data_IF_168486379104
#
_entry.id   IF_168486379104
#
_cell.length_a   1.000
_cell.length_b   1.000
_cell.length_c   1.000
_cell.angle_alpha   90.00
_cell.angle_beta   90.00
_cell.angle_gamma   90.00
#
_symmetry.space_group_name_H-M   'P 1'
#
loop_
_entity.id
_entity.type
_entity.pdbx_description
1 polymer ?
#
# COMPACT_ATOMS: atom_id res chain seq x y z
N UNK A 1 4.85 17.88 -5.58
CA UNK A 1 4.17 16.72 -4.01
C UNK A 1 5.31 15.77 -4.80
N UNK A 2 6.49 15.12 -4.09
CA UNK A 2 6.38 13.74 -4.87
C UNK A 2 5.68 12.43 -4.52
N UNK A 3 6.24 11.87 -5.48
CA UNK A 3 5.07 10.62 -5.88
C UNK A 3 6.35 9.59 -5.03
N UNK A 4 5.79 9.04 -4.70
CA UNK A 4 6.30 7.31 -4.24
C UNK A 4 7.13 6.70 -5.51
N UNK A 5 8.19 6.23 -5.49
CA UNK A 5 9.48 5.37 -6.32
C UNK A 5 9.67 4.15 -6.15
N UNK A 6 10.15 3.72 -6.85
CA UNK A 6 10.60 2.13 -6.61
C UNK A 6 12.13 2.54 -5.79
N UNK A 7 11.81 1.57 -4.83
CA UNK A 7 12.74 1.49 -3.92
C UNK A 7 13.46 0.41 -3.54
N UNK A 8 14.74 0.00 -3.22
CA UNK A 8 15.35 -1.22 -2.82
C UNK A 8 15.12 -1.69 -1.37
N UNK A 9 14.88 -2.62 -1.16
CA UNK A 9 14.23 -3.32 0.22
C UNK A 9 15.57 -3.23 1.19
N UNK A 10 15.00 -2.49 2.07
CA UNK A 10 15.99 -1.93 3.29
C UNK A 10 16.73 -3.52 3.88
N UNK A 11 17.84 -3.44 4.17
CA UNK A 11 18.81 -4.87 4.81
C UNK A 11 17.86 -5.10 6.10
N UNK A 12 17.88 -6.52 6.16
CA UNK A 12 16.36 -7.27 6.89
C UNK A 12 16.60 -6.85 8.59
N UNK A 13 17.37 -6.76 8.92
CA UNK A 13 18.00 -6.08 10.43
C UNK A 13 18.64 -4.39 10.70
N UNK A 14 18.01 -4.08 9.27
CA UNK A 14 18.09 -1.91 9.58
C UNK A 14 17.18 -1.96 9.80
N UNK A 15 17.00 -1.07 11.71
CA UNK A 15 15.74 -0.46 11.79
C UNK A 15 15.26 0.57 11.21
N UNK A 16 14.19 0.85 11.24
CA UNK A 16 13.19 2.06 10.40
C UNK A 16 13.62 3.67 11.31
N UNK A 17 13.65 4.86 10.43
CA UNK A 17 13.57 5.79 11.08
C UNK A 17 12.64 6.15 12.00
N UNK A 18 12.42 7.06 12.82
CA UNK A 18 11.44 7.21 13.69
C UNK A 18 10.05 7.70 12.62
N UNK A 19 8.95 7.41 12.62
CA UNK A 19 7.91 8.01 11.97
C UNK A 19 7.77 9.00 13.00
N UNK A 20 7.64 10.47 11.75
CA UNK A 20 7.15 11.59 12.33
C UNK A 20 5.95 11.65 12.49
N UNK A 21 5.35 12.48 13.78
CA UNK A 21 3.98 12.15 14.18
C UNK A 21 3.16 13.50 13.69
N UNK A 22 2.03 13.41 12.60
CA UNK A 22 1.03 14.10 12.03
C UNK A 22 0.12 14.10 13.41
N UNK A 23 -0.76 15.70 12.97
CA UNK A 23 -2.07 15.70 13.58
C UNK A 23 -3.30 14.84 13.15
N UNK A 24 -3.48 13.34 14.35
CA UNK A 24 -4.46 12.71 13.84
C UNK A 24 -6.06 12.91 14.50
N UNK A 25 -6.81 12.10 14.59
CA UNK A 25 -8.10 12.35 14.31
C UNK A 25 -9.24 10.54 14.00
N UNK A 26 -9.96 10.92 13.30
CA UNK A 26 -10.58 9.51 12.78
C UNK A 26 -10.65 9.31 11.47
N UNK A 27 -10.65 8.12 10.68
CA UNK A 27 -10.78 7.92 9.66
C UNK A 27 -12.09 7.02 9.33
N UNK A 28 -12.89 7.71 8.44
CA UNK A 28 -14.16 6.46 8.37
C UNK A 28 -14.00 5.56 7.30
N UNK A 29 -14.41 4.78 7.01
CA UNK A 29 -14.10 4.11 5.65
C UNK A 29 -15.83 3.63 5.32
N UNK A 30 -16.30 4.07 4.05
CA UNK A 30 -17.62 4.06 3.94
C UNK A 30 -17.46 3.04 2.41
N UNK A 31 -18.57 2.32 2.59
CA UNK A 31 -19.15 1.02 0.98
C UNK A 31 -17.82 -0.03 0.89
N UNK A 32 -16.59 -0.31 1.70
CA UNK A 32 -15.87 -1.40 2.02
C UNK A 32 -17.19 -2.75 2.13
N UNK A 33 -16.64 -3.78 1.12
CA UNK A 33 -17.32 -5.15 1.58
C UNK A 33 -17.07 -5.90 2.70
N UNK A 34 -17.65 -6.38 3.29
CA UNK A 34 -16.89 -6.79 4.93
C UNK A 34 -15.43 -8.10 4.95
N UNK A 35 -15.69 -8.48 3.57
CA UNK A 35 -14.26 -9.36 2.89
C UNK A 35 -13.15 -8.67 2.48
N UNK A 36 -13.17 -7.52 2.65
CA UNK A 36 -12.33 -6.74 1.99
C UNK A 36 -12.89 -6.13 0.58
N UNK A 37 -11.61 -5.38 -0.18
CA UNK A 37 -11.80 -5.48 -1.61
C UNK A 37 -11.26 -6.39 -2.36
N UNK A 38 -11.93 -7.83 -2.97
CA UNK A 38 -11.34 -8.67 -3.75
C UNK A 38 -11.69 -9.12 -4.86
N UNK A 39 -12.18 -8.16 -5.48
CA UNK A 39 -13.09 -8.32 -7.17
C UNK A 39 -12.69 -6.87 -7.55
N UNK A 40 -12.56 -6.86 -8.74
CA UNK A 40 -12.54 -5.48 -9.59
C UNK A 40 -14.08 -4.76 -9.59
N UNK A 41 -13.62 -3.52 -9.58
CA UNK A 41 -14.98 -2.90 -9.68
C UNK A 41 -14.98 -2.42 -7.91
N UNK A 42 -14.66 -3.06 -6.90
CA UNK A 42 -15.09 -2.94 -5.96
C UNK A 42 -14.29 -1.88 -5.26
N UNK A 43 -14.80 -0.94 -4.22
CA UNK A 43 -14.04 0.37 -3.60
C UNK A 43 -14.50 0.71 -2.41
N UNK A 44 -13.58 1.72 -1.57
CA UNK A 44 -13.81 2.16 -0.49
C UNK A 44 -13.54 3.35 -0.24
N UNK A 45 -14.23 4.43 0.37
CA UNK A 45 -14.04 5.90 0.48
C UNK A 45 -13.84 6.19 1.86
N UNK A 46 -12.40 6.49 2.09
CA UNK A 46 -11.83 7.06 2.93
C UNK A 46 -12.05 8.57 3.14
N UNK A 47 -12.82 8.73 4.38
CA UNK A 47 -13.11 10.50 4.96
C UNK A 47 -12.39 10.79 6.39
N UNK A 48 -11.97 11.81 6.71
CA UNK A 48 -11.29 12.43 7.96
C UNK A 48 -9.77 12.48 7.73
N UNK A 49 -9.11 12.81 9.23
CA UNK A 49 -8.00 13.07 9.11
C UNK A 49 -7.16 12.34 10.36
N UNK A 50 -6.18 11.46 9.78
CA UNK A 50 -5.61 10.48 10.45
C UNK A 50 -4.82 9.36 9.53
N UNK A 51 -4.59 8.07 10.53
CA UNK A 51 -3.69 7.12 9.53
C UNK A 51 -4.66 5.89 9.21
N UNK A 52 -4.35 5.24 8.33
CA UNK A 52 -4.76 4.58 7.91
C UNK A 52 -4.23 3.24 7.14
N UNK A 53 -4.41 2.13 7.09
CA UNK A 53 -3.74 0.47 6.66
C UNK A 53 -4.27 -0.02 5.63
N UNK A 54 -3.53 0.00 4.76
CA UNK A 54 -3.91 -1.40 3.31
C UNK A 54 -3.36 -2.18 3.45
N UNK A 55 -3.96 -3.71 4.01
CA UNK A 55 -3.12 -4.38 3.77
C UNK A 55 -3.38 -5.11 2.10
N UNK A 56 -2.46 -5.81 1.72
CA UNK A 56 -2.43 -6.72 0.71
C UNK A 56 -2.01 -8.06 0.87
N UNK A 57 -2.76 -8.96 0.10
CA UNK A 57 -2.95 -10.30 -0.24
C UNK A 57 -2.65 -10.56 -1.91
N UNK A 58 -1.64 -10.73 -2.27
CA UNK A 58 -1.38 -10.96 -3.70
C UNK A 58 -1.81 -12.78 -3.50
N UNK A 59 -2.63 -13.78 -4.80
CA UNK A 59 -3.04 -14.72 -4.60
C UNK A 59 -2.29 -15.74 -5.79
N UNK A 60 -1.42 -15.71 -5.92
CA UNK A 60 -0.59 -16.10 -7.23
C UNK A 60 -1.06 -17.85 -7.72
N UNK A 61 -1.30 -18.46 -6.61
CA UNK A 61 -1.95 -19.97 -6.46
C UNK A 61 -3.39 -20.09 -7.12
N UNK A 62 -4.08 -19.21 -7.05
CA UNK A 62 -5.29 -19.05 -7.90
C UNK A 62 -4.88 -18.23 -9.67
N UNK A 63 -4.42 -17.13 -9.63
CA UNK A 63 -4.17 -16.49 -10.69
C UNK A 63 -3.10 -15.75 -10.71
N UNK A 64 -1.81 -16.61 -11.23
CA UNK A 64 -0.86 -15.25 -11.67
C UNK A 64 -0.81 -14.88 -12.65
N UNK A 65 0.34 -13.52 -12.87
CA UNK A 65 0.69 -12.64 -14.39
C UNK A 65 0.36 -11.55 -14.11
N UNK A 66 0.32 -10.80 -15.02
CA UNK A 66 0.56 -9.37 -14.94
C UNK A 66 -0.99 -8.43 -14.00
N UNK A 67 -0.63 -8.00 -12.87
CA UNK A 67 -0.98 -6.98 -11.91
C UNK A 67 -1.32 -5.79 -12.48
N UNK A 68 -2.63 -5.42 -12.54
CA UNK A 68 -3.12 -3.82 -12.86
C UNK A 68 -3.30 -3.28 -11.28
N UNK A 69 -2.80 -2.36 -10.81
CA UNK A 69 -2.66 -1.89 -9.43
C UNK A 69 -3.72 -1.18 -9.08
N UNK A 70 -4.10 -0.90 -8.15
CA UNK A 70 -5.17 -0.48 -7.43
C UNK A 70 -4.77 1.21 -7.64
N UNK A 71 -5.89 2.32 -7.96
CA UNK A 71 -5.88 3.39 -7.98
C UNK A 71 -6.86 4.33 -6.73
N UNK A 72 -6.41 5.37 -7.05
CA UNK A 72 -6.87 6.65 -5.52
C UNK A 72 -7.55 7.39 -6.50
N UNK A 73 -8.69 7.60 -6.66
CA UNK A 73 -9.83 8.82 -7.23
C UNK A 73 -10.36 9.94 -6.17
N UNK A 74 -10.31 10.81 -7.11
CA UNK A 74 -11.39 11.82 -6.21
C UNK A 74 -10.81 13.13 -5.06
N UNK A 75 -9.41 12.74 -5.06
CA UNK A 75 -8.65 13.14 -3.98
C UNK A 75 -9.15 14.76 -3.18
N UNK A 76 -9.91 14.61 -2.24
CA UNK A 76 -10.16 16.06 -1.34
C UNK A 76 -9.16 16.22 -0.76
N UNK A 77 -8.24 17.40 -0.17
CA UNK A 77 -7.44 17.53 0.47
C UNK A 77 -5.83 16.95 -0.04
N UNK A 78 -5.22 15.95 1.18
CA UNK A 78 -4.65 15.25 1.06
C UNK A 78 -4.03 13.95 1.86
N UNK A 79 -3.20 13.13 0.74
CA UNK A 79 -3.10 11.59 1.42
C UNK A 79 -1.53 11.67 0.65
N UNK A 80 -1.05 10.53 1.79
CA UNK A 80 0.76 10.72 2.21
C UNK A 80 0.55 9.01 2.16
N UNK A 81 1.97 8.63 1.37
CA UNK A 81 2.38 7.45 1.81
C UNK A 81 3.44 7.31 2.89
N UNK A 82 2.92 7.16 3.76
CA UNK A 82 3.89 7.14 5.31
C UNK A 82 4.63 6.21 5.46
N UNK A 83 4.37 5.10 5.89
CA UNK A 83 5.23 3.78 5.84
C UNK A 83 4.74 2.45 5.18
N UNK A 84 5.49 1.67 5.02
CA UNK A 84 5.02 0.83 4.61
C UNK A 84 6.06 -0.97 5.85
N UNK A 85 5.34 -1.57 6.00
CA UNK A 85 5.42 -2.51 7.18
C UNK A 85 4.78 -4.26 7.05
N UNK A 86 4.26 -4.45 7.96
CA UNK A 86 3.67 -6.16 8.19
C UNK A 86 4.89 -6.99 7.87
N UNK A 87 5.88 -7.26 8.13
CA UNK A 87 6.98 -7.72 8.34
C UNK A 87 8.05 -8.14 7.19
N UNK A 88 7.40 -7.79 5.61
CA UNK A 88 7.74 -8.39 4.61
C UNK A 88 7.41 -7.46 3.79
N UNK A 89 8.43 -7.21 2.48
CA UNK A 89 8.12 -7.01 1.12
C UNK A 89 7.08 -8.38 0.20
N UNK A 90 6.31 -7.65 -0.71
CA UNK A 90 6.10 -9.20 -1.27
C UNK A 90 6.87 -9.98 -2.12
N UNK A 91 8.03 -9.12 -2.73
CA UNK A 91 9.23 -10.18 -3.06
C UNK A 91 10.18 -10.29 -2.17
N UNK A 92 9.25 -10.60 -0.89
CA UNK A 92 10.80 -11.58 0.13
C UNK A 92 10.04 -12.76 -0.09
N UNK A 93 11.47 -13.44 -0.28
CA UNK A 93 11.45 -15.34 0.42
C UNK A 93 10.78 -15.54 0.95
N UNK A 94 9.70 -16.31 1.16
CA UNK A 94 9.21 -16.68 2.31
C UNK A 94 10.36 -17.58 2.91
N UNK A 95 9.99 -17.66 4.21
CA UNK A 95 10.95 -18.29 5.41
C UNK A 95 10.88 -19.98 4.89
N UNK A 96 11.48 -20.32 4.61
CA UNK A 96 11.55 -22.05 4.45
C UNK A 96 11.55 -22.38 3.21
N UNK A 97 10.96 -21.43 2.38
CA UNK A 97 11.14 -21.46 0.96
C UNK A 97 13.27 -22.20 0.22
N UNK A 98 12.78 -23.25 0.10
CA UNK A 98 14.34 -23.71 -0.84
C UNK A 98 14.13 -23.56 -2.33
N UNK A 99 13.29 -22.99 -3.28
CA UNK A 99 12.98 -22.88 -4.78
C UNK A 99 13.06 -21.27 -4.80
N UNK A 100 13.15 -20.38 -3.90
CA UNK A 100 13.01 -19.14 -4.21
C UNK A 100 11.14 -18.35 -4.28
N UNK A 101 10.54 -19.01 -3.58
CA UNK A 101 9.17 -18.67 -3.63
C UNK A 101 9.11 -17.41 -3.06
N UNK A 102 8.35 -16.97 -3.03
CA UNK A 102 8.15 -15.45 -2.57
C UNK A 102 6.55 -15.28 -2.23
N UNK A 103 5.92 -14.15 -1.71
CA UNK A 103 4.63 -13.96 -2.11
C UNK A 103 3.80 -13.37 -3.14
N UNK A 104 4.69 -13.16 -3.74
CA UNK A 104 4.25 -12.64 -5.54
C UNK A 104 4.17 -13.87 -6.35
N UNK A 105 4.98 -15.35 -5.39
CA UNK A 105 4.52 -16.78 -6.27
C UNK A 105 6.26 -17.24 -6.29
N UNK A 106 5.86 -18.73 -7.19
CA UNK A 106 7.15 -19.21 -7.47
C UNK A 106 7.22 -20.33 -8.58
N UNK A 107 7.93 -21.63 -8.77
CA UNK A 107 7.90 -22.09 -9.20
C UNK A 107 6.62 -22.99 -9.71
N UNK A 108 6.11 -23.34 -8.64
CA UNK A 108 4.48 -24.12 -8.42
C UNK A 108 3.75 -23.36 -9.04
N UNK A 109 3.54 -22.10 -8.69
CA UNK A 109 2.71 -21.13 -8.60
C UNK A 109 2.29 -20.49 -9.58
N UNK A 110 3.30 -20.46 -10.59
CA UNK A 110 3.51 -18.75 -11.45
C UNK A 110 3.83 -18.00 -10.35
N UNK A 111 4.51 -16.32 -11.22
CA UNK A 111 4.88 -15.61 -10.41
C UNK A 111 3.60 -14.25 -11.04
N UNK A 112 3.33 -13.42 -10.12
CA UNK A 112 2.57 -11.92 -10.04
C UNK A 112 3.38 -11.08 -10.43
N UNK A 113 3.71 -10.39 -11.78
CA UNK A 113 4.32 -9.19 -12.16
C UNK A 113 3.84 -8.15 -11.78
N UNK A 114 4.57 -6.98 -11.42
CA UNK A 114 3.87 -5.52 -11.38
C UNK A 114 4.39 -4.65 -12.54
N UNK A 115 3.25 -3.59 -12.87
CA UNK A 115 3.47 -2.64 -14.10
C UNK A 115 4.90 -2.34 -13.65
N UNK A 116 6.12 -1.95 -14.97
CA UNK A 116 7.06 -1.35 -14.87
C UNK A 116 7.12 0.22 -14.38
N UNK A 117 7.98 0.25 -13.28
CA UNK A 117 7.67 1.82 -12.37
C UNK A 117 7.21 1.27 -10.96
N UNK A 118 6.61 0.25 -10.81
CA UNK A 118 5.59 0.50 -9.96
C UNK A 118 6.85 -0.27 -8.37
N UNK A 119 6.36 0.68 -7.28
CA UNK A 119 7.04 0.65 -6.02
C UNK A 119 6.14 -0.53 -5.32
N UNK A 120 7.42 -1.55 -4.82
CA UNK A 120 7.31 -3.16 -4.50
C UNK A 120 6.46 -3.04 -3.61
N UNK A 121 5.18 -3.50 -3.44
CA UNK A 121 3.88 -3.54 -1.84
C UNK A 121 4.67 -3.97 -0.86
N UNK A 122 4.82 -3.70 0.18
CA UNK A 122 4.89 -4.56 1.51
C UNK A 122 3.20 -5.33 1.93
N UNK A 123 3.31 -6.37 2.96
CA UNK A 123 1.80 -6.50 3.45
C UNK A 123 0.97 -5.75 3.90
N UNK A 124 1.44 -4.66 4.14
CA UNK A 124 0.58 -3.52 5.05
C UNK A 124 1.43 -2.45 4.49
N UNK A 125 0.44 -1.42 3.72
CA UNK A 125 0.81 -0.10 3.26
C UNK A 125 0.03 0.89 4.34
N UNK A 126 0.58 1.72 4.87
CA UNK A 126 0.44 2.95 5.65
C UNK A 126 0.04 4.47 5.36
N UNK A 127 -0.84 4.80 5.62
CA UNK A 127 -1.00 6.44 5.21
C UNK A 127 -1.58 7.12 5.79
N UNK A 128 -1.26 8.51 5.60
CA UNK A 128 -1.96 9.38 6.52
C UNK A 128 -2.96 10.60 5.57
N UNK A 129 -3.96 10.40 6.07
CA UNK A 129 -5.24 11.45 5.27
C UNK A 129 -5.64 12.80 6.07
N UNK A 130 -6.14 13.78 5.39
CA UNK A 130 -6.33 14.91 5.70
C UNK A 130 -7.49 15.21 4.46
N UNK A 131 -8.75 14.71 4.41
CA UNK A 131 -10.04 15.34 3.77
C UNK A 131 -10.82 13.76 3.28
N UNK A 132 -10.67 13.84 1.33
CA UNK A 132 -11.32 12.57 1.30
C UNK A 132 -10.84 11.87 -0.20
N UNK A 133 -10.80 10.35 0.19
CA UNK A 133 -10.14 9.63 -1.53
C UNK A 133 -10.90 8.66 -1.32
N UNK A 134 -11.06 7.98 -2.37
CA UNK A 134 -11.95 6.49 -2.90
C UNK A 134 -10.31 5.49 -3.61
N UNK A 135 -10.36 4.19 -2.61
CA UNK A 135 -9.33 3.56 -3.38
C UNK A 135 -10.38 2.78 -3.90
N UNK A 136 -9.96 2.32 -5.47
CA UNK A 136 -10.28 1.06 -5.88
C UNK A 136 -9.61 0.29 -6.02
N UNK A 137 -10.52 -1.58 -6.54
CA UNK A 137 -9.53 -2.48 -7.07
C UNK A 137 -9.65 -2.65 -8.16
N UNK A 138 -8.33 -3.35 -8.75
CA UNK A 138 -8.72 -3.01 -10.43
C UNK A 138 -8.33 -4.30 -10.58
N UNK A 139 -8.48 -5.80 -9.99
CA UNK A 139 -8.00 -7.40 -10.17
C UNK A 139 -8.34 -7.19 -11.87
N UNK A 140 -7.12 -7.55 -12.19
CA UNK A 140 -6.90 -7.94 -13.48
C UNK A 140 -5.87 -8.61 -13.55
N UNK A 141 -5.59 -9.84 -14.67
CA UNK A 141 -4.57 -10.41 -15.08
C UNK A 141 -3.37 -11.21 -14.09
N UNK A 142 -3.65 -10.60 -12.72
CA UNK A 142 -3.20 -11.79 -11.45
C UNK A 142 -4.52 -11.05 -10.03
N UNK A 143 -4.56 -12.19 -9.38
CA UNK A 143 -5.59 -12.27 -8.30
C UNK A 143 -4.71 -11.45 -7.07
N UNK A 144 -5.01 -10.62 -6.63
CA UNK A 144 -4.97 -9.88 -4.96
C UNK A 144 -6.77 -9.45 -4.63
N UNK A 145 -6.17 -9.43 -3.46
CA UNK A 145 -6.96 -8.80 -2.68
C UNK A 145 -6.45 -7.34 -1.19
N UNK A 146 -7.35 -6.42 -1.27
CA UNK A 146 -6.77 -5.33 -0.33
C UNK A 146 -7.64 -5.32 0.68
N UNK A 147 -7.65 -4.98 2.21
CA UNK A 147 -8.28 -4.85 3.28
C UNK A 147 -7.70 -3.27 3.78
N UNK A 148 -8.54 -2.64 3.38
CA UNK A 148 -8.26 -1.08 4.20
C UNK A 148 -8.92 -1.22 5.61
N UNK A 149 -8.48 -0.34 6.49
CA UNK A 149 -9.27 -0.31 8.18
C UNK A 149 -7.97 0.97 8.65
N UNK A 150 -9.16 1.75 9.01
CA UNK A 150 -8.57 3.01 10.27
C UNK A 150 -7.39 2.65 11.38
N UNK A 151 -6.53 3.16 11.15
CA UNK A 151 -5.53 3.17 11.76
C UNK A 151 -5.18 4.33 13.16
N UNK A 152 -3.94 4.03 13.80
CA UNK A 152 -3.14 4.86 14.76
C UNK A 152 -2.00 4.94 14.73
N UNK A 153 -1.21 6.15 15.06
CA UNK A 153 0.67 6.58 14.73
C UNK A 153 1.17 5.28 15.70
N UNK A 154 0.61 5.30 16.76
CA UNK A 154 1.42 3.92 17.76
C UNK A 154 1.30 2.65 16.96
N UNK A 155 0.31 2.35 16.32
CA UNK A 155 0.27 1.00 15.46
C UNK A 155 1.26 1.17 14.78
N UNK A 156 1.26 1.93 13.36
CA UNK A 156 2.26 2.66 12.63
C UNK A 156 3.54 2.25 13.23
N UNK A 157 3.69 2.84 14.09
CA UNK A 157 5.04 3.11 15.02
C UNK A 157 5.43 2.08 15.26
N UNK A 158 4.96 0.71 16.15
CA UNK A 158 5.26 -0.22 16.24
C UNK A 158 5.31 -1.32 14.91
N UNK A 159 4.21 -1.85 14.14
CA UNK A 159 4.76 -2.49 13.11
C UNK A 159 5.90 -2.44 12.45
N UNK A 160 6.22 -0.98 11.99
CA UNK A 160 7.18 -0.81 10.90
C UNK A 160 8.81 -1.16 12.20
N UNK A 161 8.31 -0.85 13.48
CA UNK A 161 9.74 -1.39 14.83
C UNK A 161 9.85 -3.11 14.89
N UNK A 162 8.22 -3.61 14.40
CA UNK A 162 8.66 -5.02 14.85
C UNK A 162 10.00 -6.00 14.11
N UNK A 163 10.59 -6.38 14.94
CA UNK A 163 12.04 -6.71 14.35
C UNK A 163 11.64 -8.12 13.73
N UNK A 164 12.56 -8.37 12.61
CA UNK A 164 12.47 -10.29 11.94
C UNK A 164 12.35 -11.18 12.79
N UNK A 165 11.51 -12.10 12.69
CA UNK A 165 10.79 -13.09 13.54
C UNK A 165 10.85 -14.39 12.48
N UNK A 166 11.09 -15.19 11.55
CA UNK A 166 11.11 -16.21 10.89
C UNK A 166 9.86 -17.06 11.17
N UNK A 167 9.44 -17.50 12.51
CA UNK A 167 8.58 -17.77 12.50
C UNK A 167 7.19 -17.76 12.93
N UNK A 168 7.32 -16.52 12.59
CA UNK A 168 6.05 -14.85 12.19
C UNK A 168 6.14 -15.15 10.91
N UNK A 169 6.83 -15.28 9.79
CA UNK A 169 6.45 -14.59 8.68
C UNK A 169 7.38 -13.04 8.69
N UNK A 170 7.94 -13.01 9.53
CA UNK A 170 8.38 -11.65 9.78
C UNK A 170 10.06 -11.61 8.94
N UNK A 171 9.96 -11.17 7.96
CA UNK A 171 11.53 -11.19 7.36
C UNK A 171 12.55 -9.79 7.34
N UNK A 172 11.57 -8.71 7.63
CA UNK A 172 12.40 -7.46 7.89
C UNK A 172 11.50 -6.12 8.93
N UNK A 173 12.51 -5.55 9.35
CA UNK A 173 12.11 -4.28 10.11
C UNK A 173 10.78 -3.64 8.32
N UNK A 174 10.07 -2.98 8.77
CA UNK A 174 9.49 -2.39 7.98
C UNK A 174 10.30 -0.90 7.44
N UNK A 175 9.51 0.16 6.73
CA UNK A 175 10.12 1.45 6.44
C UNK A 175 9.48 2.45 6.77
N UNK A 176 10.19 3.80 7.19
CA UNK A 176 9.30 4.88 7.36
C UNK A 176 9.25 5.65 5.93
N UNK A 177 8.60 6.36 5.37
CA UNK A 177 8.33 7.24 3.89
C UNK A 177 8.27 8.60 4.34
N UNK A 178 7.61 8.60 5.91
CA UNK A 178 7.33 10.10 6.19
C UNK A 178 8.23 11.19 6.00
N UNK A 179 8.41 12.25 5.81
CA UNK A 179 9.16 13.45 6.02
C UNK A 179 8.44 14.20 7.38
N UNK A 180 7.03 14.40 7.32
CA UNK A 180 6.84 14.96 8.90
C UNK A 180 6.32 16.19 8.28
N UNK A 181 6.75 16.66 6.53
CA UNK A 181 5.48 17.57 6.31
C UNK A 181 4.79 17.47 4.78
N UNK A 182 4.30 18.15 4.36
CA UNK A 182 4.07 18.41 2.76
C UNK A 182 4.69 18.18 1.84
N UNK A 183 5.71 17.49 2.00
CA UNK A 183 7.22 17.02 1.04
C UNK A 183 7.03 15.40 1.23
N UNK A 184 5.71 14.63 2.00
CA UNK A 184 5.72 13.55 2.00
C UNK A 184 5.53 12.73 0.42
N UNK A 185 5.74 11.39 0.15
CA UNK A 185 5.07 10.66 -1.19
C UNK A 185 4.21 10.50 -0.77
N UNK A 186 3.67 10.50 -1.81
CA UNK A 186 2.05 10.38 -2.32
C UNK A 186 2.05 8.93 -2.75
N UNK A 187 0.92 8.44 -2.85
CA UNK A 187 0.87 6.98 -3.66
C UNK A 187 0.94 7.15 -5.05
N UNK A 188 1.79 6.23 -5.88
CA UNK A 188 1.75 5.87 -7.24
C UNK A 188 -0.64 5.69 -7.70
N UNK A 189 -0.55 5.99 -8.76
CA UNK A 189 -2.24 6.26 -9.43
C UNK A 189 -3.10 6.63 -8.75
N UNK A 190 -2.80 8.14 -8.05
CA UNK A 190 -3.63 8.95 -7.58
C UNK A 190 -3.77 9.90 -7.97
N UNK A 191 -5.32 10.19 -8.17
CA UNK A 191 -6.09 11.71 -8.57
C UNK A 191 -6.66 12.43 -8.38
N UNK A 192 -6.99 13.93 -8.43
CA UNK A 192 -8.50 14.46 -8.28
C UNK A 192 -9.53 14.15 -8.79
N UNK A 193 -9.58 13.57 -9.97
CA UNK A 193 -10.40 13.55 -10.78
C UNK A 193 -10.74 11.94 -10.55
N UNK A 194 -11.68 12.05 -10.78
CA UNK A 194 -12.77 10.87 -11.14
C UNK A 194 -13.18 10.40 -11.99
N UNK A 195 -12.50 9.44 -12.88
CA UNK A 195 -12.49 8.78 -14.72
C UNK A 195 -13.37 8.30 -14.41
N UNK A 196 -14.06 7.42 -15.12
CA UNK A 196 -14.84 6.53 -15.78
C UNK A 196 -14.94 5.06 -15.36
N UNK A 197 -13.20 4.81 -15.66
CA UNK A 197 -12.32 4.09 -15.84
C UNK A 197 -11.68 4.12 -14.77
N UNK A 198 -11.22 3.63 -13.21
CA UNK A 198 -10.94 3.56 -12.21
C UNK A 198 -9.27 3.30 -12.35
N UNK A 199 -9.14 2.01 -13.87
CA UNK A 199 -7.78 1.41 -13.90
C UNK A 199 -7.01 2.72 -15.24
N UNK A 200 -7.43 3.45 -15.31
CA UNK A 200 -6.99 4.21 -16.45
C UNK A 200 -6.04 5.45 -15.71
N UNK A 201 -6.12 5.66 -14.12
CA UNK A 201 -5.41 6.40 -13.55
C UNK A 201 -4.12 6.40 -14.00
N UNK A 202 -2.93 7.49 -14.05
CA UNK A 202 -1.45 6.94 -14.21
C UNK A 202 -1.21 6.81 -13.00
N UNK A 203 0.13 6.12 -13.03
CA UNK A 203 1.25 5.71 -11.89
C UNK A 203 1.35 7.15 -11.96
N UNK A 204 2.00 7.80 -12.75
CA UNK A 204 3.44 8.97 -11.95
C UNK A 204 2.18 9.89 -11.12
N UNK A 205 0.88 9.56 -11.29
CA UNK A 205 0.24 10.68 -9.62
C UNK A 205 -0.40 11.80 -10.04
N UNK A 206 -1.22 12.67 -9.88
CA UNK A 206 -1.55 14.11 -10.69
C UNK A 206 -2.41 14.88 -9.72
N UNK A 207 -1.81 15.46 -8.50
CA UNK A 207 -2.07 15.77 -7.46
C UNK A 207 -1.43 17.22 -7.31
N UNK A 208 -1.38 18.22 -8.63
CA UNK A 208 -1.31 19.38 -8.38
C UNK A 208 -1.96 20.28 -6.82
N UNK A 209 -1.55 21.20 -6.41
CA UNK A 209 -2.48 21.66 -5.10
C UNK A 209 -3.80 22.53 -5.85
N UNK A 210 -4.74 22.66 -4.64
CA UNK A 210 -6.06 23.11 -5.35
C UNK A 210 -5.63 24.60 -5.58
N UNK A 211 -6.04 25.31 -6.08
CA UNK A 211 -5.32 26.90 -6.27
C UNK A 211 -6.10 27.48 -5.16
N UNK A 212 -5.09 28.43 -4.38
CA UNK A 212 -5.81 28.91 -2.91
C UNK A 212 -6.95 29.38 -3.41
#
# INVERSE_FOLDING_TARGET
TVVDTVDRAPAAATRPAALPRRADGTVTLTGAPPTGLTHRGEQVTLTGRGYFRVRWQVLPGQRPGALVMPTWTGLRGKLFHVASGGGRRLDDVQPGSTDGTTWMGGPATGTTALPGGTQQMWQNEYFWLDGSVTLHQNERGADYNLFAQASRWDQVANDVATPPVAGAGIVRYGLVRDTGGDTAPVPQYLTRARPADPATVRQRSRVTPPPH
#
